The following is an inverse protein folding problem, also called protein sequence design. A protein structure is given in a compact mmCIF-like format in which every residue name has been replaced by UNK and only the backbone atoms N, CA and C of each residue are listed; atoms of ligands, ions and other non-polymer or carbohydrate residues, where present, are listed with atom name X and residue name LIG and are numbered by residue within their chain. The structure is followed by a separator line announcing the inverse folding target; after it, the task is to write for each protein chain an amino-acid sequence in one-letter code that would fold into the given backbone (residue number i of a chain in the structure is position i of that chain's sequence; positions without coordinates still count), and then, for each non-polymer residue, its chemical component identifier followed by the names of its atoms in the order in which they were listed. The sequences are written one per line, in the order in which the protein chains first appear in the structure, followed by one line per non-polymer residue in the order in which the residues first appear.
data_IF_075533731073
#
_entry.id   IF_075533731073
#
_cell.length_a   1.000
_cell.length_b   1.000
_cell.length_c   1.000
_cell.angle_alpha   90.00
_cell.angle_beta   90.00
_cell.angle_gamma   90.00
#
_symmetry.space_group_name_H-M   'P 1'
#
loop_
_entity.id
_entity.type
_entity.pdbx_description
1 polymer ?
#
# COMPACT_ATOMS: atom_id res chain seq x y z
N UNK A 1 7.30 -8.26 -10.32
CA UNK A 1 8.93 -8.36 -10.84
C UNK A 1 9.90 -7.48 -11.18
N UNK A 2 10.62 -7.57 -11.73
CA UNK A 2 12.00 -6.17 -11.95
C UNK A 2 10.70 -5.36 -12.83
N UNK A 3 9.72 -5.08 -13.99
CA UNK A 3 9.39 -4.76 -14.70
C UNK A 3 7.92 -4.36 -13.94
N UNK A 4 7.49 -4.59 -13.14
CA UNK A 4 6.59 -4.14 -12.06
C UNK A 4 7.43 -2.77 -11.23
N UNK A 5 8.48 -3.02 -11.10
CA UNK A 5 8.63 -2.41 -9.99
C UNK A 5 9.30 -0.54 -11.06
N UNK A 6 9.72 -0.90 -12.27
CA UNK A 6 9.81 0.32 -12.78
C UNK A 6 8.80 1.01 -13.33
N UNK A 7 7.63 0.22 -13.64
CA UNK A 7 6.30 0.69 -14.08
C UNK A 7 5.88 1.35 -12.46
N UNK A 8 6.31 1.10 -11.45
CA UNK A 8 5.84 1.44 -9.99
C UNK A 8 6.54 3.39 -10.08
N UNK A 9 7.73 3.15 -10.01
CA UNK A 9 9.01 4.18 -10.23
C UNK A 9 8.48 5.47 -11.46
N UNK A 10 8.03 4.65 -12.42
CA UNK A 10 7.26 5.79 -13.50
C UNK A 10 6.23 6.45 -13.06
N UNK A 11 5.21 5.67 -12.17
CA UNK A 11 4.21 6.26 -11.61
C UNK A 11 4.31 7.43 -10.64
N UNK A 12 5.24 6.91 -9.31
CA UNK A 12 5.70 7.81 -8.31
C UNK A 12 6.59 9.26 -8.78
N UNK A 13 7.24 8.70 -10.24
CA UNK A 13 8.36 9.71 -10.68
C UNK A 13 7.18 11.10 -11.53
N UNK A 14 5.98 10.49 -12.09
CA UNK A 14 5.51 11.08 -12.41
C UNK A 14 4.02 11.95 -11.86
N UNK A 15 4.01 11.52 -10.45
CA UNK A 15 3.07 11.92 -9.09
C UNK A 15 3.47 12.92 -8.14
N UNK A 16 5.08 12.89 -8.37
CA UNK A 16 5.78 12.77 -7.05
C UNK A 16 5.37 14.43 -6.88
N UNK A 17 5.18 15.46 -7.42
CA UNK A 17 4.63 16.69 -6.73
C UNK A 17 3.58 16.50 -6.38
N UNK A 18 2.46 15.71 -6.64
CA UNK A 18 1.03 15.44 -5.68
C UNK A 18 1.42 14.22 -4.75
N UNK A 19 2.27 13.91 -4.60
CA UNK A 19 2.89 12.84 -3.77
C UNK A 19 3.66 14.05 -2.18
N UNK A 20 4.35 14.75 -2.79
CA UNK A 20 4.78 15.59 -1.40
C UNK A 20 3.80 16.64 -1.36
N UNK A 21 2.54 16.99 -2.20
CA UNK A 21 1.84 18.07 -1.43
C UNK A 21 0.52 17.32 -0.68
N UNK A 22 0.92 15.83 -0.34
CA UNK A 22 -0.22 15.28 0.56
C UNK A 22 0.85 15.14 1.99
N UNK A 23 1.71 15.42 2.11
CA UNK A 23 2.64 16.03 3.22
C UNK A 23 2.13 16.87 3.93
N UNK A 24 1.90 16.95 4.88
CA UNK A 24 1.94 18.04 5.75
C UNK A 24 3.08 18.65 6.66
N UNK A 25 4.07 18.79 6.53
CA UNK A 25 5.45 19.11 6.32
C UNK A 25 6.25 19.28 4.85
N UNK A 26 6.77 19.78 4.58
CA UNK A 26 7.72 20.38 3.40
C UNK A 26 8.69 19.36 3.42
N UNK A 27 8.60 18.44 2.14
CA UNK A 27 9.18 17.35 1.61
C UNK A 27 10.66 18.21 0.79
N UNK A 28 10.95 19.19 0.27
CA UNK A 28 11.51 19.99 -0.41
C UNK A 28 12.91 19.68 -0.33
N UNK A 29 13.37 19.64 0.75
CA UNK A 29 14.78 18.77 1.66
C UNK A 29 15.75 17.78 0.83
N UNK A 30 14.24 16.73 0.86
CA UNK A 30 14.49 15.79 -0.32
C UNK A 30 14.62 15.36 -1.38
N UNK A 31 15.79 15.25 -2.34
CA UNK A 31 15.98 15.14 -3.79
C UNK A 31 15.23 13.91 -4.04
N UNK A 32 14.72 14.70 -5.09
CA UNK A 32 14.05 14.01 -6.19
C UNK A 32 13.56 11.91 -5.72
N UNK A 33 15.23 11.97 -6.63
CA UNK A 33 15.65 10.58 -6.63
C UNK A 33 15.66 10.08 -4.99
N UNK A 34 16.17 10.41 -4.17
CA UNK A 34 15.52 9.53 -2.61
C UNK A 34 14.20 9.80 -1.93
N UNK A 35 13.75 10.75 -2.32
CA UNK A 35 12.07 10.78 -2.44
C UNK A 35 11.05 10.01 -2.88
N UNK A 36 11.42 9.76 -4.30
CA UNK A 36 11.20 8.43 -5.25
C UNK A 36 11.37 7.53 -4.98
N UNK A 37 12.55 6.97 -4.58
CA UNK A 37 13.10 5.39 -3.86
C UNK A 37 12.63 5.48 -2.95
N UNK A 38 12.57 5.92 -1.71
CA UNK A 38 11.83 6.29 -0.35
C UNK A 38 10.29 5.89 -0.42
N UNK A 39 9.07 6.17 -1.18
CA UNK A 39 8.12 6.12 -1.85
C UNK A 39 7.71 4.04 -2.02
N UNK A 40 8.97 3.95 -3.53
CA UNK A 40 8.99 3.00 -3.57
C UNK A 40 9.36 1.59 -3.07
N UNK A 41 9.56 1.59 -2.31
CA UNK A 41 9.87 0.87 -1.16
C UNK A 41 9.43 0.57 -0.21
N UNK A 42 8.47 1.50 0.29
CA UNK A 42 7.20 1.72 0.93
C UNK A 42 6.04 1.12 0.50
N UNK A 43 6.06 1.39 -0.68
CA UNK A 43 4.81 1.42 -1.96
C UNK A 43 4.98 -0.59 -2.26
N UNK A 44 6.50 -0.80 -2.47
CA UNK A 44 6.60 -2.41 -2.77
C UNK A 44 6.45 -3.31 -1.30
N UNK A 45 6.91 -2.56 -0.27
CA UNK A 45 6.70 -3.01 1.23
C UNK A 45 5.06 -3.49 1.54
N UNK A 46 4.37 -2.50 1.24
CA UNK A 46 2.79 -1.86 1.51
C UNK A 46 2.10 -3.43 0.53
N UNK A 47 2.41 -3.35 -0.27
CA UNK A 47 1.88 -4.46 -1.82
C UNK A 47 2.42 -6.01 -1.16
N UNK A 48 3.50 -6.35 -0.74
CA UNK A 48 3.84 -7.73 -0.39
C UNK A 48 2.97 -7.93 1.09
N UNK A 49 2.75 -6.71 1.49
CA UNK A 49 2.30 -7.23 3.20
C UNK A 49 0.52 -7.59 2.75
N UNK A 50 -0.08 -6.75 1.74
CA UNK A 50 -1.32 -6.64 2.01
C UNK A 50 -1.96 -8.17 1.05
N UNK A 51 -0.84 -8.94 0.15
CA UNK A 51 -1.23 -9.49 -0.53
C UNK A 51 -0.36 -10.85 0.74
N UNK A 52 0.12 -11.04 1.48
CA UNK A 52 0.43 -11.89 2.17
C UNK A 52 -0.47 -12.27 3.04
N UNK A 53 -0.98 -11.10 3.60
CA UNK A 53 -2.10 -10.80 4.86
C UNK A 53 -4.20 -11.67 4.00
N UNK A 54 -4.09 -10.93 3.42
CA UNK A 54 -5.17 -10.77 2.35
C UNK A 54 -5.07 -12.27 1.69
N UNK A 55 -4.24 -12.97 1.45
CA UNK A 55 -4.82 -14.25 0.84
C UNK A 55 -4.26 -15.09 1.98
N UNK A 56 -4.42 -15.34 3.05
CA UNK A 56 -4.16 -15.66 4.19
C UNK A 56 -3.02 -16.93 3.70
N UNK A 57 -2.19 -16.95 2.82
CA UNK A 57 -1.06 -17.54 2.78
C UNK A 57 -0.02 -17.78 3.46
N UNK A 58 -0.07 -17.73 4.57
CA UNK A 58 0.69 -18.35 5.76
C UNK A 58 1.76 -19.10 5.71
N UNK A 59 2.59 -19.17 5.17
CA UNK A 59 3.94 -21.05 5.52
C UNK A 59 4.36 -20.29 6.70
N UNK A 60 3.76 -21.46 7.48
CA UNK A 60 3.77 -21.53 9.14
C UNK A 60 5.34 -21.30 9.61
N UNK A 61 6.08 -22.05 8.73
CA UNK A 61 7.84 -22.00 8.57
C UNK A 61 8.31 -21.40 8.08
N UNK A 62 8.47 -20.24 7.64
CA UNK A 62 8.80 -18.84 6.77
C UNK A 62 8.50 -17.66 7.17
N UNK A 63 7.00 -18.08 7.72
CA UNK A 63 6.81 -16.24 7.64
C UNK A 63 6.37 -15.99 9.15
N UNK A 64 7.26 -14.45 8.97
CA UNK A 64 8.07 -13.81 10.42
C UNK A 64 6.48 -13.21 11.08
N UNK A 65 5.37 -13.03 10.25
CA UNK A 65 4.21 -12.47 10.56
C UNK A 65 3.27 -13.61 11.32
N UNK A 66 3.75 -15.01 11.19
CA UNK A 66 3.07 -15.87 12.18
C UNK A 66 3.27 -16.15 13.36
N UNK A 67 4.89 -15.93 13.61
CA UNK A 67 5.62 -16.13 14.70
C UNK A 67 5.35 -14.94 15.90
N UNK A 68 4.94 -14.11 15.32
CA UNK A 68 4.72 -12.52 16.33
C UNK A 68 3.60 -12.17 15.82
N UNK A 69 2.45 -12.30 16.50
CA UNK A 69 1.15 -11.59 16.03
C UNK A 69 1.11 -9.89 16.12
N UNK A 70 2.00 -9.70 17.35
CA UNK A 70 1.92 -8.50 17.81
C UNK A 70 2.76 -7.37 16.92
N UNK A 71 3.48 -7.78 15.65
CA UNK A 71 4.22 -7.39 14.69
C UNK A 71 2.90 -7.04 13.42
N UNK A 72 2.15 -7.61 13.01
CA UNK A 72 0.90 -7.46 12.31
C UNK A 72 0.26 -6.35 13.05
N UNK A 73 -0.01 -5.96 14.59
CA UNK A 73 -0.64 -4.89 14.78
C UNK A 73 -0.02 -3.40 14.95
N UNK A 74 1.57 -3.53 15.24
CA UNK A 74 2.31 -2.61 14.66
C UNK A 74 2.22 -2.02 13.65
N UNK A 75 2.11 -2.94 12.58
CA UNK A 75 2.63 -2.75 11.29
C UNK A 75 1.35 -2.11 10.69
N UNK A 76 0.13 -2.84 11.38
CA UNK A 76 -1.13 -2.23 11.11
C UNK A 76 -1.44 -0.20 11.73
N UNK A 77 -0.82 -0.26 12.82
CA UNK A 77 -0.62 1.49 13.34
C UNK A 77 0.24 2.06 12.84
N UNK A 78 1.23 1.28 11.93
CA UNK A 78 2.31 2.24 10.97
C UNK A 78 1.71 2.43 9.90
N UNK A 79 1.31 1.82 9.42
CA UNK A 79 0.20 1.80 8.31
C UNK A 79 -0.96 2.55 8.36
N UNK A 80 -1.88 2.56 9.23
CA UNK A 80 -2.52 4.01 9.68
C UNK A 80 -1.94 5.46 10.03
N UNK A 81 -0.94 5.25 10.23
CA UNK A 81 0.14 6.64 10.73
C UNK A 81 0.77 6.95 9.15
N UNK A 82 1.30 5.77 8.22
CA UNK A 82 1.74 6.36 6.94
C UNK A 82 0.75 6.31 6.03
N UNK A 83 -0.51 6.92 6.39
CA UNK A 83 -1.72 7.86 5.62
C UNK A 83 -1.05 9.06 5.78
N UNK A 84 -0.21 10.06 6.62
CA UNK A 84 0.07 10.84 6.68
C UNK A 84 1.44 11.04 6.08
N UNK A 85 1.77 9.74 5.19
CA UNK A 85 2.71 9.65 4.19
C UNK A 85 2.64 9.32 2.84
N UNK A 86 1.94 8.20 2.22
CA UNK A 86 1.04 7.93 1.34
C UNK A 86 -0.12 8.51 1.15
N UNK A 87 -0.85 8.91 0.72
CA UNK A 87 -2.14 9.18 -0.38
C UNK A 87 -2.55 7.73 -0.60
N UNK A 88 -3.45 7.39 0.02
CA UNK A 88 -4.82 6.31 -0.78
C UNK A 88 -4.39 5.85 -1.92
N UNK A 89 -5.10 7.46 -2.83
CA UNK A 89 -5.13 7.45 -3.80
C UNK A 89 -3.95 6.74 -5.23
N UNK A 90 -2.20 7.27 -4.21
CA UNK A 90 -1.41 6.62 -4.98
C UNK A 90 -0.95 5.33 -4.83
N UNK A 91 -1.54 4.53 -3.88
CA UNK A 91 -1.43 3.19 -3.78
C UNK A 91 -2.26 2.37 -4.68
N UNK A 92 -3.83 3.12 -5.03
CA UNK A 92 -4.73 2.51 -5.78
C UNK A 92 -4.32 2.34 -7.38
N UNK A 93 -3.75 3.87 -7.43
CA UNK A 93 -2.44 3.91 -9.12
C UNK A 93 -1.78 2.62 -8.61
N UNK A 94 -0.85 2.48 -7.80
CA UNK A 94 0.13 1.25 -7.89
C UNK A 94 -0.35 0.24 -8.20
N UNK A 95 -1.16 -0.45 -7.68
CA UNK A 95 -1.70 -2.05 -7.14
C UNK A 95 -2.65 -2.27 -8.05
N UNK A 96 -3.71 -0.93 -8.46
CA UNK A 96 -4.98 -2.08 -9.42
C UNK A 96 -4.04 -2.23 -10.86
N UNK A 97 -3.27 -1.73 -11.62
CA UNK A 97 -2.66 -2.47 -12.73
C UNK A 97 -2.00 -3.79 -12.05
N UNK A 98 -1.47 -3.98 -11.31
CA UNK A 98 -0.65 -4.99 -10.37
C UNK A 98 -1.52 -6.31 -10.73
N UNK A 99 -2.44 -5.73 -9.52
CA UNK A 99 -4.25 -6.89 -9.08
C UNK A 99 -4.58 -7.04 -10.46
N UNK A 100 -4.65 -6.59 -11.40
CA UNK A 100 -5.54 -6.97 -12.76
C UNK A 100 -4.36 -7.90 -13.59
N UNK A 101 -2.77 -7.76 -13.45
CA UNK A 101 -2.02 -8.59 -13.86
C UNK A 101 -2.00 -9.89 -13.08
N UNK A 102 -2.02 -10.54 -11.93
CA UNK A 102 -2.73 -11.60 -11.49
C UNK A 102 -3.78 -12.09 -11.66
N UNK A 103 -4.77 -11.31 -12.60
CA UNK A 103 -6.06 -11.98 -12.88
C UNK A 103 -6.84 -12.15 -11.77
N UNK A 104 -6.90 -11.23 -10.60
CA UNK A 104 -7.63 -11.59 -9.65
C UNK A 104 -8.80 -10.51 -10.22
N UNK A 105 -10.27 -11.16 -9.51
CA UNK A 105 -11.45 -9.60 -9.77
C UNK A 105 -11.09 -9.17 -9.01
N UNK A 106 -10.47 -9.06 -8.00
CA UNK A 106 -10.28 -8.15 -6.51
C UNK A 106 -9.48 -6.78 -7.02
N UNK A 107 -10.22 -5.72 -6.47
CA UNK A 107 -9.80 -4.28 -6.11
C UNK A 107 -8.50 -4.05 -5.28
N UNK A 108 -8.31 -3.09 -5.29
CA UNK A 108 -7.18 -2.73 -4.58
C UNK A 108 -8.22 -2.27 -3.09
N UNK A 109 -9.21 -1.98 -3.15
CA UNK A 109 -10.44 -1.79 -2.13
C UNK A 109 -10.99 -2.90 -1.53
N UNK A 110 -11.40 -4.17 -2.23
CA UNK A 110 -11.53 -5.51 -1.72
C UNK A 110 -10.00 -5.97 -0.90
N UNK A 111 -9.00 -5.85 -1.23
CA UNK A 111 -7.95 -6.31 -0.29
C UNK A 111 -7.68 -5.86 1.16
N UNK A 112 -7.66 -4.08 0.72
CA UNK A 112 -7.77 -3.55 1.78
C UNK A 112 -8.61 -3.99 2.83
N UNK A 113 -10.12 -4.04 2.31
CA UNK A 113 -11.16 -4.32 3.50
C UNK A 113 -11.13 -5.91 4.05
N UNK A 114 -10.71 -6.53 3.26
CA UNK A 114 -9.90 -7.61 3.91
C UNK A 114 -9.08 -8.00 5.07
N UNK A 115 -8.19 -7.11 4.39
CA UNK A 115 -6.61 -6.80 5.33
C UNK A 115 -7.03 -6.44 6.75
N UNK A 116 -7.97 -5.06 6.94
CA UNK A 116 -8.50 -4.82 8.24
C UNK A 116 -9.61 -5.66 8.82
N UNK A 117 -10.40 -6.48 8.35
CA UNK A 117 -11.25 -7.16 8.71
C UNK A 117 -12.73 -6.13 8.29
N UNK A 118 -12.81 -5.67 7.57
CA UNK A 118 -13.98 -5.11 7.25
C UNK A 118 -14.58 -5.81 5.89
N UNK A 119 -14.22 -6.84 5.32
CA UNK A 119 -14.86 -7.38 3.97
C UNK A 119 -16.60 -7.51 4.90
N UNK A 120 -17.81 -7.17 3.76
CA UNK A 120 -18.62 -7.29 3.81
C UNK A 120 -19.68 -6.30 4.69
N UNK A 121 -18.37 -5.50 5.18
CA UNK A 121 -18.95 -4.37 6.52
C UNK A 121 -19.35 -3.06 6.04
N UNK A 122 -18.65 -3.03 4.83
CA UNK A 122 -18.58 -1.69 4.16
C UNK A 122 -19.32 -1.78 2.93
N UNK A 123 -20.69 -0.62 2.19
CA UNK A 123 -21.01 -0.87 1.15
C UNK A 123 -19.95 -0.46 0.38
N UNK A 124 -20.17 -0.92 -1.17
CA UNK A 124 -19.72 -1.13 -2.06
C UNK A 124 -19.47 0.61 -2.51
N UNK A 125 -20.87 1.38 -2.69
CA UNK A 125 -20.65 2.65 -3.18
C UNK A 125 -20.09 3.52 -2.61
N UNK A 126 -19.23 3.55 -0.89
CA UNK A 126 -18.45 4.13 -0.45
C UNK A 126 -17.00 4.21 -0.79
N UNK A 127 -16.63 5.34 -1.10
CA UNK A 127 -15.68 5.96 -1.62
C UNK A 127 -14.33 6.19 -0.32
N UNK A 128 -13.33 5.84 -0.07
CA UNK A 128 -12.02 5.64 0.43
C UNK A 128 -11.29 6.68 0.00
N UNK A 129 -11.22 8.12 0.74
CA UNK A 129 -10.04 8.88 0.50
C UNK A 129 -8.69 8.74 1.58
N UNK A 130 -9.26 7.78 2.15
CA UNK A 130 -8.35 7.10 3.60
C UNK A 130 -8.28 5.76 3.85
N UNK A 131 -6.89 5.75 4.84
CA UNK A 131 -7.56 3.96 5.37
C UNK A 131 -8.53 4.40 6.73
N UNK A 132 -8.80 5.43 6.82
CA UNK A 132 -9.18 5.89 8.62
C UNK A 132 -10.82 5.89 8.24
N UNK A 133 -11.24 6.65 6.35
CA UNK A 133 -12.76 6.67 6.34
C UNK A 133 -13.48 5.22 6.74
#
# INVERSE_FOLDING_TARGET
GTQTVEEFREIIERDEKFIRESYSESTDWIKSQEFVEMILQDSVFILGFFIQIGTQKFNRNEDILFEEPCLITTIFEDLILLENQLPYALLEELFEPFLFSLKTEETFRDLTLRVFGFENKIERDVKFQHFTD
#
